data_IF_531372764319
#
_entry.id   IF_531372764319
#
_cell.length_a   1.000
_cell.length_b   1.000
_cell.length_c   1.000
_cell.angle_alpha   90.00
_cell.angle_beta   90.00
_cell.angle_gamma   90.00
#
_symmetry.space_group_name_H-M   'P 1'
#
loop_
_entity.id
_entity.type
_entity.pdbx_description
1 polymer ?
#
# COMPACT_ATOMS: atom_id res chain seq x y z
N UNK A 1 -13.65 15.90 31.23
CA UNK A 1 -13.56 14.41 30.52
C UNK A 1 -13.85 13.55 30.15
N UNK A 2 -13.21 12.66 29.00
CA UNK A 2 -13.97 12.43 28.25
C UNK A 2 -13.69 10.40 28.41
N UNK A 3 -14.62 9.93 28.43
CA UNK A 3 -14.97 8.18 28.68
C UNK A 3 -13.84 7.56 28.17
N UNK A 4 -13.01 7.93 26.95
CA UNK A 4 -12.15 7.40 26.34
C UNK A 4 -10.63 7.91 25.96
N UNK A 5 -10.25 7.23 25.97
CA UNK A 5 -8.32 7.59 25.83
C UNK A 5 -8.23 7.26 24.43
N UNK A 6 -7.45 7.65 23.52
CA UNK A 6 -6.57 7.67 22.94
C UNK A 6 -5.27 7.44 22.71
N UNK A 7 -4.61 6.86 22.53
CA UNK A 7 -2.52 6.75 22.51
C UNK A 7 -2.49 7.10 21.04
N UNK A 8 -1.20 8.17 20.88
CA UNK A 8 -0.59 9.14 19.52
C UNK A 8 0.72 8.63 19.59
N UNK A 9 0.85 8.33 18.68
CA UNK A 9 2.24 7.98 18.42
C UNK A 9 2.90 9.64 17.25
N UNK A 10 4.24 9.51 17.69
CA UNK A 10 4.59 10.66 16.94
C UNK A 10 5.84 10.05 16.76
N UNK A 11 6.91 10.50 15.54
CA UNK A 11 7.97 9.37 14.98
C UNK A 11 9.02 10.84 14.57
N UNK A 12 10.03 10.46 14.73
CA UNK A 12 11.33 11.18 14.05
C UNK A 12 11.86 10.60 13.39
N UNK A 13 11.70 10.49 11.90
CA UNK A 13 12.60 9.95 10.81
C UNK A 13 13.87 10.54 10.42
N UNK A 14 14.81 9.75 10.44
CA UNK A 14 16.13 10.79 10.15
C UNK A 14 16.53 9.26 8.82
N UNK A 15 16.56 10.01 7.55
CA UNK A 15 17.49 9.31 6.43
C UNK A 15 18.59 10.21 5.86
N UNK A 16 19.77 9.32 5.13
CA UNK A 16 20.71 9.77 3.88
C UNK A 16 20.20 8.75 3.30
N UNK A 17 20.35 9.00 2.32
CA UNK A 17 20.35 8.45 1.13
C UNK A 17 21.09 9.22 -0.50
N UNK A 18 21.77 8.08 -0.43
CA UNK A 18 22.45 8.47 -1.91
C UNK A 18 21.72 7.34 -3.29
N UNK A 19 21.43 7.76 -4.30
CA UNK A 19 20.66 7.23 -5.19
C UNK A 19 21.70 7.38 -6.68
N UNK A 20 21.79 6.46 -7.26
CA UNK A 20 22.37 7.02 -8.86
C UNK A 20 21.82 5.72 -9.49
N UNK A 21 21.00 6.31 -10.87
CA UNK A 21 20.63 5.59 -11.96
C UNK A 21 20.71 5.72 -13.09
N UNK A 22 21.51 5.22 -13.97
CA UNK A 22 22.13 4.91 -15.00
C UNK A 22 21.32 3.81 -15.80
N UNK A 23 20.97 4.48 -17.47
CA UNK A 23 19.92 3.54 -18.54
C UNK A 23 20.82 4.13 -19.48
N UNK A 24 20.93 3.63 -20.25
CA UNK A 24 21.14 3.72 -21.81
C UNK A 24 20.52 2.10 -22.59
N UNK A 25 20.05 2.64 -23.67
CA UNK A 25 18.90 1.95 -24.53
C UNK A 25 19.82 1.98 -26.40
N UNK A 26 19.82 1.28 -26.84
CA UNK A 26 19.83 0.83 -28.75
C UNK A 26 18.25 0.70 -28.87
N UNK A 27 18.06 2.17 -29.87
CA UNK A 27 16.70 0.90 -30.54
C UNK A 27 17.00 0.79 -31.84
N UNK A 28 16.00 0.07 -33.36
CA UNK A 28 16.03 0.21 -34.36
C UNK A 28 14.35 -0.10 -34.81
N UNK A 29 14.09 1.40 -35.52
CA UNK A 29 12.81 0.51 -36.19
C UNK A 29 13.02 -0.06 -37.52
N UNK A 30 12.28 -0.83 -37.76
CA UNK A 30 12.55 -2.08 -38.46
C UNK A 30 10.89 -1.79 -39.46
N UNK A 31 11.04 -1.92 -40.83
CA UNK A 31 9.79 -1.75 -41.74
C UNK A 31 8.39 -2.11 -40.85
N UNK A 32 7.98 -2.94 -40.33
CA UNK A 32 7.18 -3.66 -39.18
C UNK A 32 6.86 -3.61 -37.66
N UNK A 33 7.96 -2.59 -37.32
CA UNK A 33 8.22 -2.71 -35.62
C UNK A 33 9.59 -2.03 -35.18
N UNK A 34 9.80 -2.61 -33.70
CA UNK A 34 10.46 -1.51 -33.19
C UNK A 34 11.25 -2.49 -32.08
N UNK A 35 12.49 -2.31 -32.36
CA UNK A 35 13.17 -3.53 -31.27
C UNK A 35 14.33 -2.47 -30.18
N UNK A 36 14.46 -2.74 -29.17
CA UNK A 36 15.10 -2.05 -28.73
C UNK A 36 15.71 -3.35 -27.29
N UNK A 37 17.24 -2.87 -27.03
CA UNK A 37 17.83 -3.42 -26.10
C UNK A 37 18.42 -2.46 -25.24
N UNK A 38 18.20 -2.62 -23.63
CA UNK A 38 18.69 -1.54 -23.30
C UNK A 38 20.00 -2.65 -21.93
N UNK A 39 20.50 -1.40 -21.07
CA UNK A 39 20.98 -1.57 -19.99
C UNK A 39 20.79 -0.48 -18.68
N UNK A 40 20.01 -1.38 -17.44
CA UNK A 40 19.66 -0.45 -16.31
C UNK A 40 20.74 -0.75 -14.99
N UNK A 41 21.51 0.25 -14.43
CA UNK A 41 22.19 0.01 -13.16
C UNK A 41 21.46 1.14 -12.34
N UNK A 42 20.97 0.48 -11.39
CA UNK A 42 20.51 1.56 -9.72
C UNK A 42 21.45 0.84 -8.66
N UNK A 43 21.79 2.11 -8.16
CA UNK A 43 22.51 1.88 -6.64
C UNK A 43 21.98 2.65 -5.75
N UNK A 44 21.68 1.90 -4.48
CA UNK A 44 20.66 2.72 -3.61
C UNK A 44 21.73 2.78 -2.69
N UNK A 45 22.36 3.27 -1.50
CA UNK A 45 22.55 3.70 -0.16
C UNK A 45 21.55 4.20 0.62
N UNK A 46 21.46 3.55 1.73
CA UNK A 46 20.91 4.04 3.15
C UNK A 46 21.11 4.14 4.30
N UNK A 47 21.35 5.12 4.73
CA UNK A 47 21.31 4.90 6.45
C UNK A 47 19.94 5.79 7.16
N UNK A 48 18.94 4.57 7.52
CA UNK A 48 17.67 5.39 8.18
C UNK A 48 17.53 4.68 9.42
N UNK A 49 17.02 5.96 10.10
CA UNK A 49 16.52 5.67 11.55
C UNK A 49 14.91 6.22 11.49
N UNK A 50 14.27 5.35 12.21
CA UNK A 50 12.78 5.82 12.87
C UNK A 50 13.04 5.65 14.43
N UNK A 51 12.63 7.37 14.79
CA UNK A 51 12.47 6.97 16.70
C UNK A 51 10.77 7.41 16.63
N UNK A 52 10.50 7.10 17.56
CA UNK A 52 8.96 7.13 18.20
C UNK A 52 9.10 7.24 19.62
N UNK A 53 7.22 8.43 19.86
CA UNK A 53 7.24 8.31 21.13
C UNK A 53 5.83 8.49 21.25
N UNK A 54 5.26 7.97 22.06
CA UNK A 54 3.73 7.82 22.46
C UNK A 54 3.08 9.00 23.23
N UNK A 55 1.63 9.15 23.16
CA UNK A 55 1.61 10.14 24.44
C UNK A 55 -0.28 9.76 24.37
N UNK A 56 -1.03 9.84 25.72
CA UNK A 56 -2.49 9.75 25.75
C UNK A 56 -3.03 10.98 25.39
N UNK A 57 -4.39 11.17 25.15
CA UNK A 57 -4.82 12.39 24.97
C UNK A 57 -6.68 11.82 25.11
N UNK A 58 -7.38 12.95 25.93
CA UNK A 58 -8.72 12.12 25.65
C UNK A 58 -9.16 12.27 24.32
N UNK A 59 -10.64 11.47 24.72
CA UNK A 59 -11.41 11.64 23.56
C UNK A 59 -12.82 12.14 23.94
N UNK A 60 -13.13 13.60 23.56
CA UNK A 60 -14.51 14.13 24.35
C UNK A 60 -15.52 13.77 23.31
N UNK A 61 -16.67 13.65 23.78
CA UNK A 61 -17.64 13.14 23.42
C UNK A 61 -18.63 14.53 23.16
N UNK A 62 -18.47 16.01 23.67
CA UNK A 62 -19.20 16.61 23.54
C UNK A 62 -18.13 17.77 22.72
N UNK A 63 -17.18 17.40 21.57
CA UNK A 63 -16.56 18.01 20.55
C UNK A 63 -15.72 19.06 20.86
N UNK A 64 -15.07 19.20 22.41
CA UNK A 64 -14.01 19.63 22.69
C UNK A 64 -13.10 19.48 22.20
N UNK A 65 -11.65 19.80 22.30
CA UNK A 65 -10.51 19.90 22.00
C UNK A 65 -10.12 18.65 22.68
N UNK A 66 -9.39 17.70 22.30
CA UNK A 66 -8.34 16.54 22.80
C UNK A 66 -7.48 17.21 23.76
N UNK A 67 -7.59 16.96 24.78
CA UNK A 67 -6.30 17.12 25.76
C UNK A 67 -5.19 15.91 26.05
N UNK A 68 -4.35 15.99 25.93
CA UNK A 68 -2.98 15.45 26.74
C UNK A 68 -3.34 14.96 28.04
N UNK A 69 -3.34 14.09 28.12
CA UNK A 69 -3.00 13.49 29.66
C UNK A 69 -1.56 13.01 29.62
N UNK A 70 -1.48 13.15 31.38
CA UNK A 70 -0.34 13.44 31.90
C UNK A 70 -0.67 12.71 33.19
N UNK A 71 0.22 11.81 33.58
CA UNK A 71 0.34 11.33 35.01
C UNK A 71 1.37 10.55 35.74
N UNK A 72 2.53 11.34 36.10
CA UNK A 72 4.00 11.19 36.64
C UNK A 72 4.37 9.59 36.90
N UNK A 73 3.06 9.56 37.54
CA UNK A 73 2.90 7.91 38.59
C UNK A 73 2.04 6.69 37.94
N UNK A 74 1.82 7.29 36.46
CA UNK A 74 1.37 6.17 35.93
C UNK A 74 1.90 5.29 35.38
N UNK A 75 2.10 4.14 35.93
CA UNK A 75 3.26 3.34 35.23
C UNK A 75 2.66 1.74 34.85
N UNK A 76 2.29 1.77 33.87
CA UNK A 76 1.66 -0.02 32.75
C UNK A 76 2.95 -0.57 32.93
N UNK A 77 2.34 -1.34 33.56
CA UNK A 77 3.06 -3.05 34.27
C UNK A 77 2.93 -3.75 33.38
N UNK A 78 4.14 -4.38 32.59
CA UNK A 78 4.48 -5.06 32.17
C UNK A 78 4.85 -4.27 30.35
N UNK A 79 4.42 -3.14 30.32
CA UNK A 79 4.52 -2.61 29.11
C UNK A 79 6.01 -2.07 28.86
N UNK A 80 6.18 -1.73 29.58
CA UNK A 80 7.54 -0.92 29.83
C UNK A 80 7.62 0.66 29.62
N UNK A 81 6.37 0.92 29.41
CA UNK A 81 5.81 2.25 29.14
C UNK A 81 5.62 3.32 30.26
N UNK A 82 6.63 4.32 30.63
CA UNK A 82 6.61 5.10 31.85
C UNK A 82 6.73 6.84 30.94
N UNK A 83 5.33 7.13 31.68
CA UNK A 83 5.10 8.68 31.75
C UNK A 83 6.95 9.68 32.27
N UNK A 84 7.63 10.27 31.05
CA UNK A 84 8.18 10.87 31.27
C UNK A 84 7.71 12.34 31.88
N UNK A 85 8.43 12.91 32.11
CA UNK A 85 8.17 14.69 33.13
C UNK A 85 7.56 15.38 31.75
N UNK A 86 7.38 14.93 30.71
CA UNK A 86 6.62 15.81 29.23
C UNK A 86 5.48 14.96 29.19
N UNK A 87 4.98 14.09 29.31
CA UNK A 87 3.64 12.98 29.25
C UNK A 87 4.09 12.21 28.08
N UNK A 88 5.28 11.82 27.26
CA UNK A 88 5.41 11.08 26.92
C UNK A 88 5.60 9.64 27.38
N UNK A 89 5.27 8.80 26.99
CA UNK A 89 5.56 7.22 27.08
C UNK A 89 6.99 6.64 27.06
N UNK A 90 8.02 7.21 25.78
CA UNK A 90 9.23 6.80 25.31
C UNK A 90 10.05 8.12 25.43
N UNK A 91 11.35 7.82 25.73
CA UNK A 91 12.18 9.14 25.25
C UNK A 91 12.40 9.00 23.25
N UNK A 92 12.22 10.39 22.61
CA UNK A 92 12.66 9.83 21.31
C UNK A 92 14.49 9.53 21.43
N UNK A 93 15.16 10.00 22.37
CA UNK A 93 16.51 9.88 21.83
C UNK A 93 16.93 8.41 22.62
N UNK A 94 15.93 7.28 23.14
CA UNK A 94 16.05 6.10 23.17
C UNK A 94 15.18 4.98 22.86
N UNK A 95 14.30 5.43 22.02
CA UNK A 95 13.23 4.90 21.19
C UNK A 95 13.08 4.85 19.51
N UNK A 96 14.34 3.48 18.75
CA UNK A 96 14.22 3.69 17.26
C UNK A 96 13.35 2.98 17.29
N UNK A 97 12.39 2.42 16.49
CA UNK A 97 11.59 1.69 16.45
C UNK A 97 11.95 1.06 15.11
N UNK A 98 12.32 1.55 14.00
CA UNK A 98 13.03 1.02 12.72
C UNK A 98 14.75 1.48 12.53
N UNK A 99 15.59 0.80 12.01
CA UNK A 99 16.44 0.96 11.48
C UNK A 99 17.16 -0.01 10.27
N UNK A 100 17.60 0.34 9.73
CA UNK A 100 18.30 -0.57 8.55
C UNK A 100 19.57 0.57 7.88
N UNK A 101 20.41 -0.06 7.61
CA UNK A 101 21.85 0.44 7.06
C UNK A 101 22.26 -0.38 6.00
N UNK A 102 23.05 0.18 4.70
CA UNK A 102 23.31 -0.64 3.67
C UNK A 102 23.42 -0.42 2.08
N UNK A 103 23.43 -1.01 1.43
CA UNK A 103 23.31 -0.35 -0.21
C UNK A 103 22.66 -1.78 -0.93
N UNK A 104 22.24 -1.15 -2.02
CA UNK A 104 21.23 -1.84 -2.59
C UNK A 104 21.35 -1.87 -4.24
N UNK A 105 22.27 -2.61 -5.13
CA UNK A 105 22.74 -2.97 -6.44
C UNK A 105 21.99 -3.30 -7.30
N UNK A 106 21.01 -2.98 -8.35
CA UNK A 106 20.58 -4.00 -9.63
C UNK A 106 21.05 -3.57 -10.93
N UNK A 107 21.69 -4.40 -11.58
CA UNK A 107 22.00 -4.38 -12.66
C UNK A 107 20.98 -5.01 -13.60
N UNK A 108 20.59 -4.74 -14.67
CA UNK A 108 19.82 -5.48 -15.34
C UNK A 108 20.06 -5.25 -17.26
N UNK A 109 19.39 -6.19 -17.45
CA UNK A 109 19.03 -6.22 -19.09
C UNK A 109 18.26 -6.50 -19.73
N UNK A 110 17.72 -5.51 -20.75
CA UNK A 110 16.31 -6.10 -20.86
C UNK A 110 16.18 -5.76 -22.71
N UNK A 111 15.19 -6.84 -23.37
CA UNK A 111 14.77 -6.56 -24.22
C UNK A 111 13.63 -6.44 -24.77
N UNK A 112 12.64 -5.78 -25.56
CA UNK A 112 11.59 -5.40 -26.21
C UNK A 112 11.34 -5.34 -27.32
N UNK A 113 10.45 -5.83 -28.21
CA UNK A 113 10.04 -6.15 -29.42
C UNK A 113 8.52 -5.68 -29.58
N UNK A 114 8.68 -4.59 -30.38
CA UNK A 114 6.30 -4.26 -30.51
C UNK A 114 6.58 -4.53 -32.14
N UNK A 115 6.22 -5.82 -32.76
CA UNK A 115 5.82 -6.10 -34.11
C UNK A 115 4.55 -6.20 -34.41
N UNK A 116 4.45 -5.22 -35.58
CA UNK A 116 3.43 -5.56 -36.39
C UNK A 116 3.44 -6.59 -37.77
N UNK A 117 2.89 -7.58 -37.25
CA UNK A 117 2.94 -9.07 -37.55
C UNK A 117 2.69 -9.10 -38.92
N UNK A 118 1.32 -8.33 -38.74
CA UNK A 118 0.48 -7.68 -39.93
C UNK A 118 -0.35 -6.64 -39.66
N UNK A 119 -1.12 -6.04 -40.92
CA UNK A 119 -2.06 -4.59 -40.53
C UNK A 119 -2.90 -4.86 -39.57
N UNK A 120 -3.30 -6.19 -39.21
CA UNK A 120 -4.41 -6.60 -38.37
C UNK A 120 -4.13 -7.12 -37.08
N UNK A 121 -2.65 -7.40 -36.92
CA UNK A 121 -1.93 -8.29 -35.55
C UNK A 121 -0.59 -7.45 -35.48
N UNK A 122 -0.63 -6.93 -33.93
CA UNK A 122 0.20 -6.58 -33.34
C UNK A 122 0.81 -7.26 -32.70
N UNK A 123 2.22 -7.79 -32.09
CA UNK A 123 2.62 -8.22 -30.73
C UNK A 123 3.37 -7.89 -30.06
N UNK A 124 3.56 -7.26 -29.18
CA UNK A 124 4.31 -6.78 -28.31
C UNK A 124 5.35 -7.51 -27.63
N UNK A 125 6.30 -8.02 -27.36
CA UNK A 125 7.23 -9.04 -26.24
C UNK A 125 7.85 -8.42 -25.40
N UNK A 126 8.83 -9.09 -24.61
CA UNK A 126 9.76 -8.25 -23.81
C UNK A 126 10.13 -9.07 -22.67
N UNK A 127 11.76 -9.43 -22.32
CA UNK A 127 12.14 -9.48 -21.31
C UNK A 127 12.78 -9.47 -20.63
N UNK A 128 13.36 -8.79 -19.55
CA UNK A 128 14.46 -8.40 -18.83
C UNK A 128 15.38 -9.28 -17.70
N UNK A 129 16.12 -9.58 -17.55
CA UNK A 129 16.96 -9.93 -16.45
C UNK A 129 17.83 -8.94 -15.19
N UNK A 130 17.46 -9.57 -14.61
CA UNK A 130 18.33 -8.27 -13.16
C UNK A 130 18.86 -9.33 -12.22
N UNK A 131 20.61 -8.65 -11.57
CA UNK A 131 20.90 -9.19 -10.90
C UNK A 131 20.66 -8.03 -9.90
N UNK A 132 20.08 -8.41 -8.47
CA UNK A 132 20.43 -7.96 -7.16
C UNK A 132 21.11 -7.80 -6.12
N UNK A 133 22.01 -7.06 -5.96
CA UNK A 133 22.78 -7.68 -4.86
C UNK A 133 22.56 -6.14 -3.15
N UNK A 134 22.68 -7.29 -2.11
CA UNK A 134 21.95 -5.80 -1.07
C UNK A 134 23.13 -6.46 0.02
N UNK A 135 23.17 -5.72 0.44
CA UNK A 135 24.44 -5.63 1.47
C UNK A 135 24.25 -4.76 2.83
N UNK A 136 24.16 -5.03 3.71
CA UNK A 136 24.23 -4.18 4.68
C UNK A 136 24.16 -4.60 6.06
N UNK A 137 22.97 -4.13 7.42
CA UNK A 137 22.90 -4.42 8.14
C UNK A 137 21.70 -4.27 8.66
N UNK A 138 20.94 -5.17 9.05
CA UNK A 138 19.45 -5.47 9.66
C UNK A 138 19.70 -5.10 11.09
N UNK A 139 18.25 -4.68 11.02
CA UNK A 139 17.63 -3.95 13.02
C UNK A 139 17.41 -5.52 13.74
N UNK A 140 17.72 -6.14 13.34
CA UNK A 140 17.57 -7.68 13.96
C UNK A 140 18.81 -7.72 14.99
N UNK A 141 18.73 -7.87 16.13
CA UNK A 141 20.11 -7.92 16.55
C UNK A 141 19.95 -9.37 17.98
N UNK A 142 21.18 -9.68 17.98
CA UNK A 142 21.35 -11.35 18.31
C UNK A 142 22.28 -11.51 19.25
N UNK A 143 22.17 -11.61 21.08
CA UNK A 143 23.39 -12.11 21.81
C UNK A 143 24.36 -13.20 20.99
N UNK A 144 25.28 -13.53 22.29
CA UNK A 144 25.89 -14.54 21.67
C UNK A 144 25.38 -15.85 21.57
N UNK A 145 24.58 -16.09 21.75
CA UNK A 145 23.72 -17.20 21.42
C UNK A 145 22.76 -17.44 20.19
N UNK A 146 22.75 -16.32 19.82
CA UNK A 146 22.12 -16.78 18.37
C UNK A 146 20.67 -15.73 18.87
N UNK A 147 19.76 -15.74 20.02
CA UNK A 147 18.64 -14.83 20.10
C UNK A 147 18.25 -13.61 20.28
N UNK A 148 17.12 -13.34 19.47
CA UNK A 148 16.87 -11.62 19.40
C UNK A 148 16.79 -11.40 20.71
N UNK A 149 17.60 -9.89 20.75
CA UNK A 149 17.68 -9.14 21.99
C UNK A 149 18.11 -8.19 22.11
N UNK A 150 16.66 -7.48 22.27
CA UNK A 150 16.22 -6.09 22.28
C UNK A 150 15.96 -5.38 20.65
N UNK A 151 15.23 -4.31 20.82
CA UNK A 151 15.28 -3.59 19.85
C UNK A 151 16.56 -2.92 18.92
N UNK A 152 16.01 -2.73 17.88
CA UNK A 152 17.51 -1.70 16.79
C UNK A 152 17.65 -0.41 17.85
N UNK A 153 16.68 0.11 18.31
CA UNK A 153 17.35 1.05 19.69
C UNK A 153 18.09 1.06 20.45
N UNK A 154 18.53 -0.18 20.91
CA UNK A 154 19.49 -0.68 22.00
C UNK A 154 20.09 -1.14 21.51
N UNK A 155 21.04 -1.69 20.09
CA UNK A 155 22.00 -1.08 19.52
C UNK A 155 22.28 0.29 18.88
N UNK A 156 21.72 1.57 18.73
CA UNK A 156 21.98 2.24 18.05
C UNK A 156 22.27 2.91 19.27
N UNK A 157 22.40 3.05 20.47
CA UNK A 157 22.33 3.13 21.57
C UNK A 157 23.69 2.87 22.21
N UNK A 158 24.31 1.83 21.80
CA UNK A 158 25.51 1.20 22.32
C UNK A 158 25.04 0.22 23.67
N UNK A 159 23.63 -0.24 23.51
CA UNK A 159 22.78 -0.61 24.89
C UNK A 159 23.77 -2.54 24.71
N UNK A 160 23.35 -2.92 26.71
CA UNK A 160 24.23 -4.04 26.67
C UNK A 160 22.96 -4.96 26.77
N UNK A 161 22.76 -6.22 26.19
CA UNK A 161 21.89 -6.77 26.81
C UNK A 161 21.55 -7.41 28.32
N UNK A 162 20.66 -7.77 29.08
CA UNK A 162 20.63 -7.77 30.82
C UNK A 162 21.64 -8.81 31.42
N UNK A 163 22.35 -9.74 30.20
CA UNK A 163 23.17 -10.52 30.66
C UNK A 163 24.49 -10.21 30.75
N UNK A 164 24.73 -8.55 30.20
CA UNK A 164 25.84 -7.96 30.00
C UNK A 164 26.26 -7.91 29.05
N UNK A 165 26.20 -8.64 27.32
CA UNK A 165 26.61 -9.27 26.58
C UNK A 165 26.13 -7.50 25.93
N UNK A 166 27.56 -7.28 24.99
CA UNK A 166 27.08 -6.17 23.79
C UNK A 166 25.82 -7.06 22.30
N UNK A 167 25.13 -5.66 22.45
CA UNK A 167 24.56 -5.95 21.16
C UNK A 167 24.60 -5.39 19.95
N UNK A 168 24.80 -6.47 19.10
CA UNK A 168 25.54 -6.27 17.46
C UNK A 168 24.56 -6.51 16.51
N UNK A 169 24.87 -5.59 15.41
CA UNK A 169 23.43 -5.64 14.08
C UNK A 169 23.98 -7.01 13.42
N UNK A 170 23.33 -7.59 12.86
CA UNK A 170 23.53 -8.55 11.99
C UNK A 170 23.91 -8.57 10.66
N UNK A 171 24.69 -8.72 10.02
CA UNK A 171 25.05 -8.11 8.50
C UNK A 171 24.33 -9.08 8.00
N UNK A 172 23.77 -8.52 6.36
CA UNK A 172 23.03 -8.52 5.44
C UNK A 172 23.97 -8.57 4.04
N UNK A 173 23.96 -9.79 3.61
CA UNK A 173 24.63 -10.02 2.52
C UNK A 173 23.78 -11.55 1.69
N UNK A 174 23.25 -10.90 0.20
CA UNK A 174 22.13 -11.18 -0.25
C UNK A 174 22.73 -11.22 -2.16
N UNK A 175 22.33 -12.17 -2.77
CA UNK A 175 22.73 -11.64 -4.22
C UNK A 175 21.36 -12.88 -5.05
N UNK A 176 20.59 -12.06 -5.99
CA UNK A 176 19.63 -12.76 -6.15
C UNK A 176 19.72 -12.35 -8.03
N UNK A 177 19.24 -12.78 -8.16
CA UNK A 177 18.76 -12.75 -10.23
C UNK A 177 17.13 -12.49 -9.39
N UNK A 178 16.32 -11.83 -10.87
CA UNK A 178 14.78 -11.60 -10.96
C UNK A 178 15.22 -10.97 -12.19
N UNK A 179 13.52 -11.44 -12.53
CA UNK A 179 13.28 -11.76 -13.90
C UNK A 179 12.23 -11.57 -14.31
N UNK A 180 11.64 -10.67 -15.48
CA UNK A 180 10.28 -10.50 -16.03
C UNK A 180 10.38 -10.47 -17.54
N UNK A 181 9.28 -11.18 -17.63
CA UNK A 181 8.46 -11.67 -19.12
C UNK A 181 7.09 -11.42 -19.55
N UNK A 182 7.22 -10.37 -20.49
CA UNK A 182 6.05 -9.94 -21.12
C UNK A 182 5.49 -10.08 -22.40
N UNK A 183 3.95 -10.24 -22.66
CA UNK A 183 3.77 -10.26 -24.32
C UNK A 183 2.06 -9.45 -24.03
N UNK A 184 2.27 -8.87 -25.08
CA UNK A 184 0.68 -8.21 -25.23
C UNK A 184 0.46 -8.47 -26.78
N UNK A 185 -1.06 -9.04 -27.16
CA UNK A 185 -0.84 -8.95 -28.34
C UNK A 185 -2.66 -8.41 -28.63
N UNK A 186 -2.74 -7.78 -30.19
CA UNK A 186 -4.12 -6.85 -30.28
C UNK A 186 -4.00 -7.41 -31.90
N UNK A 187 -5.23 -7.84 -31.93
CA UNK A 187 -5.98 -8.24 -33.39
C UNK A 187 -6.88 -6.80 -33.44
N UNK A 188 -6.99 -6.72 -34.34
CA UNK A 188 -8.11 -6.02 -35.28
C UNK A 188 -8.97 -6.20 -36.14
N UNK A 189 -10.09 -6.67 -35.89
CA UNK A 189 -10.91 -7.38 -36.48
C UNK A 189 -12.02 -6.78 -37.59
N UNK A 190 -12.18 -5.45 -37.36
CA UNK A 190 -12.39 -4.34 -38.39
C UNK A 190 -10.97 -3.00 -37.83
N UNK A 191 -11.59 -2.05 -38.31
CA UNK A 191 -11.36 -0.26 -38.32
C UNK A 191 -11.64 -0.10 -36.66
N UNK A 192 -12.84 -0.48 -36.32
CA UNK A 192 -12.97 0.27 -34.91
C UNK A 192 -13.07 -1.21 -34.13
N UNK A 193 -13.12 -2.38 -34.01
CA UNK A 193 -13.53 -3.31 -33.36
C UNK A 193 -12.21 -4.59 -33.65
N UNK A 194 -11.91 -4.90 -31.91
CA UNK A 194 -10.84 -5.67 -31.77
C UNK A 194 -11.01 -6.66 -30.51
N UNK A 195 -9.77 -7.47 -30.21
CA UNK A 195 -9.42 -8.13 -29.27
C UNK A 195 -8.01 -7.81 -28.66
N UNK A 196 -7.56 -7.98 -27.46
CA UNK A 196 -6.47 -7.45 -27.09
C UNK A 196 -6.30 -8.46 -25.58
N UNK A 197 -4.62 -9.01 -25.11
CA UNK A 197 -4.87 -9.62 -24.12
C UNK A 197 -3.18 -9.21 -23.91
N UNK A 198 -3.03 -9.72 -22.13
CA UNK A 198 -1.28 -9.89 -22.19
C UNK A 198 -1.30 -10.57 -21.18
N UNK A 199 0.34 -10.81 -21.40
CA UNK A 199 0.43 -11.77 -20.10
C UNK A 199 1.84 -11.19 -19.43
N UNK A 200 2.47 -11.02 -18.46
CA UNK A 200 3.40 -10.87 -17.66
C UNK A 200 4.10 -11.36 -16.68
N UNK A 201 4.85 -11.98 -15.98
CA UNK A 201 5.77 -12.41 -15.48
C UNK A 201 6.63 -11.81 -14.96
N UNK A 202 6.39 -11.55 -13.68
CA UNK A 202 7.73 -10.87 -12.84
C UNK A 202 7.96 -11.65 -11.71
N UNK A 203 9.41 -11.48 -11.54
CA UNK A 203 10.09 -11.90 -9.93
C UNK A 203 10.67 -10.67 -9.36
N UNK A 204 10.44 -11.13 -7.96
CA UNK A 204 10.83 -10.24 -7.42
C UNK A 204 11.98 -10.46 -5.49
N UNK A 205 12.76 -10.04 -5.45
CA UNK A 205 12.78 -10.26 -3.85
C UNK A 205 12.97 -9.12 -3.19
N UNK A 206 13.32 -9.38 -2.10
CA UNK A 206 13.14 -8.04 -0.58
C UNK A 206 13.91 -7.36 -1.08
N UNK A 207 13.84 -5.65 -0.58
CA UNK A 207 14.48 -5.09 -0.45
C UNK A 207 15.27 -4.56 1.20
N UNK A 208 16.48 -3.49 0.85
CA UNK A 208 16.58 -3.23 2.14
C UNK A 208 15.77 -2.60 3.23
N UNK A 209 14.57 -2.17 3.20
CA UNK A 209 13.75 -1.52 4.00
C UNK A 209 12.66 -3.11 4.25
N UNK A 210 13.00 -4.14 4.06
CA UNK A 210 11.78 -5.07 4.48
C UNK A 210 12.72 -5.34 6.00
N UNK A 211 13.84 -5.61 5.80
CA UNK A 211 15.14 -5.77 6.90
C UNK A 211 14.97 -5.00 8.34
N UNK A 212 14.00 -3.95 8.28
CA UNK A 212 14.50 -3.37 9.54
C UNK A 212 13.40 -3.70 10.06
N UNK A 213 12.23 -4.02 10.63
CA UNK A 213 11.97 -5.14 11.72
C UNK A 213 13.13 -5.78 12.51
N UNK A 214 12.67 -6.09 13.67
CA UNK A 214 13.33 -7.25 14.71
C UNK A 214 13.03 -8.44 13.84
N UNK A 215 12.23 -8.96 13.38
CA UNK A 215 11.59 -10.24 12.77
C UNK A 215 12.20 -10.47 11.13
N UNK A 216 13.35 -11.23 11.16
CA UNK A 216 13.59 -11.49 9.64
C UNK A 216 12.77 -11.56 8.53
N UNK A 217 12.55 -11.07 7.52
CA UNK A 217 11.77 -11.23 6.32
C UNK A 217 11.94 -12.70 5.73
N UNK A 218 11.31 -13.04 5.18
CA UNK A 218 11.26 -14.30 4.17
C UNK A 218 12.29 -14.01 3.14
N UNK A 219 12.85 -14.34 2.24
CA UNK A 219 14.17 -13.79 1.28
C UNK A 219 13.52 -14.81 -0.17
N UNK A 220 12.56 -15.85 -0.02
CA UNK A 220 11.81 -16.54 -1.00
C UNK A 220 11.95 -15.91 -2.10
N UNK A 221 11.59 -16.12 -3.42
CA UNK A 221 11.56 -14.96 -4.81
C UNK A 221 9.85 -15.05 -4.45
N UNK A 222 9.28 -13.68 -4.53
CA UNK A 222 8.14 -12.94 -5.21
C UNK A 222 7.73 -13.40 -6.70
N UNK A 223 6.52 -13.95 -6.60
CA UNK A 223 6.43 -13.97 -8.19
C UNK A 223 5.16 -13.70 -8.62
N UNK A 224 5.13 -12.91 -9.66
CA UNK A 224 3.52 -12.02 -9.86
C UNK A 224 3.08 -12.43 -11.45
N UNK A 225 2.06 -13.50 -11.79
CA UNK A 225 1.78 -13.73 -12.93
C UNK A 225 0.49 -12.58 -13.14
N UNK A 226 0.60 -12.04 -13.97
CA UNK A 226 -0.52 -11.20 -14.31
C UNK A 226 -1.19 -11.84 -15.54
N UNK A 227 -2.31 -11.97 -16.15
CA UNK A 227 -3.11 -12.41 -17.69
C UNK A 227 -4.13 -11.45 -17.82
N UNK A 228 -4.17 -10.58 -19.27
CA UNK A 228 -5.44 -9.92 -19.11
C UNK A 228 -5.93 -10.32 -21.00
N UNK A 229 -6.85 -10.17 -21.09
CA UNK A 229 -8.07 -10.94 -21.89
C UNK A 229 -9.12 -9.97 -22.72
N UNK A 230 -9.59 -9.33 -23.48
CA UNK A 230 -10.78 -8.81 -23.64
C UNK A 230 -10.96 -8.46 -25.15
N UNK A 231 -11.73 -7.00 -25.36
CA UNK A 231 -12.33 -6.60 -26.27
C UNK A 231 -11.91 -5.17 -26.36
N UNK A 232 -11.85 -4.43 -27.54
CA UNK A 232 -11.87 -3.03 -27.58
C UNK A 232 -13.11 -2.37 -28.58
N UNK A 233 -13.62 -1.39 -28.60
CA UNK A 233 -14.65 -0.57 -29.96
C UNK A 233 -13.12 1.01 -29.58
N UNK A 234 -12.85 1.79 -30.41
CA UNK A 234 -12.70 2.75 -30.91
C UNK A 234 -13.17 3.39 -32.29
N UNK A 235 -14.09 4.47 -31.96
CA UNK A 235 -14.58 5.20 -32.84
C UNK A 235 -14.24 7.26 -32.63
N UNK A 236 -15.04 7.67 -33.39
CA UNK A 236 -14.62 9.35 -33.03
C UNK A 236 -15.32 10.02 -31.50
N UNK A 237 -15.81 9.23 -31.37
CA UNK A 237 -16.85 9.97 -29.67
C UNK A 237 -17.06 8.56 -28.89
N UNK A 238 -16.46 7.22 -28.82
CA UNK A 238 -16.26 6.58 -28.24
C UNK A 238 -15.26 5.56 -27.97
N UNK A 239 -14.46 5.44 -27.02
CA UNK A 239 -13.32 4.29 -26.86
C UNK A 239 -14.01 3.77 -25.89
N UNK A 240 -13.88 2.26 -25.73
CA UNK A 240 -14.69 1.31 -25.02
C UNK A 240 -13.29 0.22 -24.78
N UNK A 241 -12.98 -0.09 -23.61
CA UNK A 241 -12.16 -1.31 -23.76
C UNK A 241 -12.72 -2.66 -22.18
N UNK A 242 -12.74 -3.78 -22.89
CA UNK A 242 -13.11 -4.30 -21.42
C UNK A 242 -12.59 -5.54 -21.18
N UNK A 243 -11.68 -5.89 -20.37
CA UNK A 243 -11.08 -6.93 -20.14
C UNK A 243 -11.47 -8.05 -18.91
N UNK A 244 -11.59 -9.23 -19.21
CA UNK A 244 -10.94 -10.28 -17.97
C UNK A 244 -9.42 -10.14 -17.67
N UNK A 245 -9.38 -10.46 -16.28
CA UNK A 245 -8.49 -10.29 -15.62
C UNK A 245 -7.86 -11.54 -14.86
N UNK A 246 -6.51 -11.76 -14.63
CA UNK A 246 -6.11 -13.14 -13.38
C UNK A 246 -4.77 -12.39 -12.92
N UNK A 247 -4.80 -11.84 -11.86
CA UNK A 247 -3.41 -11.92 -11.26
C UNK A 247 -3.42 -12.63 -9.93
N UNK A 248 -2.13 -13.12 -9.66
CA UNK A 248 -1.36 -13.61 -8.28
C UNK A 248 -0.17 -13.12 -7.81
N UNK A 249 -0.28 -13.36 -6.45
CA UNK A 249 1.11 -12.21 -5.64
C UNK A 249 1.19 -13.84 -4.89
N UNK A 250 2.42 -14.41 -4.82
CA UNK A 250 3.21 -15.46 -4.14
C UNK A 250 4.43 -14.57 -3.25
N UNK A 251 4.20 -15.55 -2.12
CA UNK A 251 5.58 -15.39 -0.96
C UNK A 251 5.06 -13.51 -0.43
N UNK A 252 4.38 -13.26 -0.61
CA UNK A 252 4.14 -11.94 0.26
C UNK A 252 4.22 -11.96 1.91
N UNK A 253 5.61 -11.08 1.82
CA UNK A 253 5.91 -11.09 3.46
C UNK A 253 4.99 -10.29 3.91
N UNK A 254 4.61 -10.06 5.25
CA UNK A 254 3.79 -9.44 6.03
C UNK A 254 4.37 -9.93 7.75
N UNK A 255 4.12 -8.50 8.67
CA UNK A 255 3.83 -8.89 10.12
C UNK A 255 2.76 -8.79 10.82
N UNK A 256 1.80 -9.28 11.29
CA UNK A 256 0.61 -9.21 12.14
C UNK A 256 1.39 -8.73 13.95
N UNK A 257 0.42 -7.63 13.98
CA UNK A 257 0.72 -7.50 15.66
C UNK A 257 -0.68 -8.41 16.35
N UNK A 258 -0.52 -9.44 17.16
CA UNK A 258 -1.67 -9.82 17.37
C UNK A 258 -1.65 -9.25 18.56
N UNK A 259 -3.07 -9.36 19.27
CA UNK A 259 -3.23 -8.33 20.83
C UNK A 259 -3.90 -9.52 21.16
N UNK A 260 -3.23 -9.80 22.73
CA UNK A 260 -4.14 -10.77 23.90
C UNK A 260 -3.78 -9.68 25.05
N UNK A 261 -4.89 -9.96 25.84
CA UNK A 261 -5.41 -9.68 27.10
C UNK A 261 -5.11 -10.63 28.12
N UNK A 262 -3.73 -10.02 28.57
CA UNK A 262 -3.01 -11.22 29.76
C UNK A 262 -3.22 -10.98 30.97
N UNK A 263 -3.42 -11.10 32.11
CA UNK A 263 -4.10 -10.28 33.52
C UNK A 263 -4.57 -8.94 33.39
N UNK A 264 -5.71 -8.50 32.37
CA UNK A 264 -6.04 -7.27 32.08
C UNK A 264 -5.35 -6.31 31.24
N UNK A 265 -3.95 -7.00 30.92
CA UNK A 265 -2.54 -6.21 30.54
C UNK A 265 -2.78 -6.85 28.93
N UNK A 266 -3.02 -5.94 28.14
CA UNK A 266 -2.80 -6.15 26.66
C UNK A 266 -1.10 -6.96 26.01
N UNK A 267 -0.99 -7.62 25.65
CA UNK A 267 0.57 -8.47 25.21
C UNK A 267 -0.01 -8.31 23.15
N UNK A 268 1.11 -7.82 23.38
CA UNK A 268 1.07 -7.46 21.64
C UNK A 268 2.55 -8.45 20.88
N UNK A 269 2.22 -9.63 20.28
CA UNK A 269 2.99 -10.21 19.41
C UNK A 269 3.24 -10.14 18.28
N UNK A 270 4.44 -9.87 17.76
CA UNK A 270 4.59 -9.73 16.07
C UNK A 270 4.58 -11.27 15.59
N UNK A 271 3.61 -11.82 14.80
CA UNK A 271 3.35 -12.74 14.17
C UNK A 271 4.42 -12.68 12.46
N UNK A 272 5.26 -13.10 12.34
CA UNK A 272 5.44 -13.15 10.59
C UNK A 272 4.85 -14.02 9.50
N UNK A 273 4.56 -14.27 8.64
CA UNK A 273 3.94 -14.36 7.69
C UNK A 273 4.17 -14.39 6.01
N UNK A 274 4.20 -15.13 5.60
CA UNK A 274 4.44 -15.35 4.26
C UNK A 274 2.94 -16.05 3.34
N UNK A 275 2.13 -15.47 2.48
CA UNK A 275 1.19 -15.61 2.09
C UNK A 275 0.99 -15.56 0.72
N UNK A 276 -0.07 -15.94 -0.34
CA UNK A 276 -0.67 -15.76 -1.23
C UNK A 276 -1.46 -15.58 -1.34
N UNK A 277 -1.99 -13.96 -2.82
CA UNK A 277 -3.43 -13.09 -2.94
C UNK A 277 -3.32 -14.22 -4.27
N UNK A 278 -4.32 -14.56 -4.88
CA UNK A 278 -5.11 -14.05 -6.22
C UNK A 278 -6.65 -13.71 -6.39
N UNK A 279 -6.36 -13.04 -7.47
CA UNK A 279 -7.48 -12.09 -7.73
C UNK A 279 -7.93 -12.51 -9.32
N UNK A 280 -9.34 -12.57 -9.53
CA UNK A 280 -10.09 -12.92 -10.28
C UNK A 280 -10.61 -11.42 -10.77
N UNK A 281 -10.82 -10.67 -11.93
CA UNK A 281 -11.17 -9.38 -12.17
C UNK A 281 -11.98 -9.14 -13.48
N UNK A 282 -12.44 -8.06 -13.65
CA UNK A 282 -13.40 -7.94 -14.96
C UNK A 282 -13.28 -6.15 -14.39
N UNK A 283 -12.71 -5.47 -16.00
CA UNK A 283 -12.29 -3.80 -15.72
C UNK A 283 -13.15 -3.79 -17.23
N UNK A 284 -13.91 -2.35 -17.21
CA UNK A 284 -14.56 -1.95 -18.61
C UNK A 284 -14.43 -0.62 -18.17
N UNK A 285 -13.79 -0.03 -18.95
CA UNK A 285 -13.33 1.46 -19.71
C UNK A 285 -14.10 2.25 -20.55
N UNK A 286 -14.44 3.56 -20.40
CA UNK A 286 -15.14 3.74 -21.18
C UNK A 286 -15.29 5.31 -21.63
N UNK A 287 -14.65 5.87 -22.57
CA UNK A 287 -14.46 7.38 -22.58
C UNK A 287 -15.29 7.67 -24.19
N UNK A 288 -16.70 8.47 -23.69
CA UNK A 288 -18.02 8.95 -24.34
C UNK A 288 -17.18 10.49 -24.61
N UNK A 289 -17.68 11.35 -26.00
CA UNK A 289 -17.38 12.12 -26.75
C UNK A 289 -18.61 12.37 -27.67
N UNK A 290 -19.98 12.39 -27.00
CA UNK A 290 -21.07 12.37 -27.97
C UNK A 290 -21.33 13.85 -28.63
N UNK A 291 -21.54 14.34 -28.23
CA UNK A 291 -21.23 16.32 -28.82
C UNK A 291 -20.17 17.03 -28.23
N UNK A 292 -20.12 17.76 -28.62
CA UNK A 292 -19.02 19.20 -28.54
C UNK A 292 -18.95 19.32 -27.24
N UNK A 293 -17.66 19.39 -26.58
CA UNK A 293 -17.84 20.01 -24.54
C UNK A 293 -17.89 18.86 -23.94
N UNK A 294 -18.85 17.98 -24.55
CA UNK A 294 -18.94 17.11 -23.18
C UNK A 294 -18.05 15.85 -23.25
N UNK A 295 -17.65 15.55 -22.08
CA UNK A 295 -16.55 14.37 -21.82
C UNK A 295 -17.12 13.33 -20.96
N UNK A 296 -17.33 12.31 -21.19
CA UNK A 296 -17.76 11.16 -19.87
C UNK A 296 -16.36 10.06 -20.14
N UNK A 297 -16.30 10.02 -18.79
CA UNK A 297 -15.22 8.79 -18.21
C UNK A 297 -16.32 8.01 -17.30
N UNK A 298 -16.13 6.96 -17.87
CA UNK A 298 -16.36 5.55 -16.93
C UNK A 298 -15.83 4.35 -16.37
N UNK A 299 -15.50 3.79 -15.73
CA UNK A 299 -15.24 2.91 -15.24
C UNK A 299 -15.89 2.03 -14.35
N UNK A 300 -15.62 0.74 -14.90
CA UNK A 300 -16.49 -0.19 -13.58
C UNK A 300 -15.25 -1.53 -13.38
N UNK A 301 -15.11 -1.91 -12.29
CA UNK A 301 -13.97 -2.87 -12.16
C UNK A 301 -14.64 -3.78 -11.24
N UNK A 302 -14.99 -5.36 -11.18
CA UNK A 302 -15.39 -6.33 -10.58
C UNK A 302 -13.54 -6.88 -10.25
N UNK A 303 -13.61 -7.20 -9.27
CA UNK A 303 -12.41 -8.26 -8.79
C UNK A 303 -12.96 -9.04 -7.42
N UNK A 304 -12.30 -9.94 -6.82
CA UNK A 304 -12.36 -11.29 -6.00
C UNK A 304 -10.86 -11.50 -5.71
N UNK A 305 -10.14 -10.82 -4.96
CA UNK A 305 -9.15 -10.95 -4.13
C UNK A 305 -9.06 -11.70 -3.27
N UNK A 306 -8.45 -12.76 -3.42
CA UNK A 306 -8.38 -13.55 -1.88
C UNK A 306 -7.33 -14.27 -1.47
N UNK A 307 -6.93 -14.40 -0.29
CA UNK A 307 -6.20 -14.85 0.17
C UNK A 307 -5.54 -16.23 0.19
N UNK A 308 -4.69 -16.89 -0.17
CA UNK A 308 -3.94 -18.19 -0.07
C UNK A 308 -2.84 -18.44 0.88
N UNK A 309 -2.74 -19.65 1.41
CA UNK A 309 -1.89 -19.64 2.63
C UNK A 309 -1.48 -18.78 3.33
N UNK A 310 -2.52 -18.18 4.07
CA UNK A 310 -2.79 -17.31 4.88
C UNK A 310 -3.10 -17.60 6.25
N UNK A 311 -2.01 -18.46 6.93
CA UNK A 311 -1.24 -18.86 8.23
C UNK A 311 -0.57 -18.39 8.80
N UNK A 312 -1.27 -18.58 10.51
CA UNK A 312 0.13 -18.00 11.41
C UNK A 312 -0.61 -18.28 13.19
N UNK A 313 0.63 -18.47 13.38
CA UNK A 313 -0.06 -18.45 15.05
C UNK A 313 1.19 -17.40 15.80
N UNK A 314 1.11 -17.62 17.10
CA UNK A 314 1.68 -17.06 17.99
C UNK A 314 1.05 -17.56 19.84
N UNK A 315 1.77 -17.61 20.63
CA UNK A 315 1.87 -18.38 21.59
C UNK A 315 2.50 -17.29 22.81
N UNK A 316 1.29 -16.72 23.16
CA UNK A 316 0.90 -15.35 24.54
C UNK A 316 1.48 -16.06 25.80
N UNK A 317 1.87 -15.20 26.28
CA UNK A 317 2.58 -15.56 28.35
C UNK A 317 1.90 -16.07 29.05
N UNK A 318 0.47 -15.98 28.81
CA UNK A 318 -0.35 -16.89 29.84
C UNK A 318 -0.72 -18.56 29.08
N UNK A 319 0.16 -18.39 28.15
CA UNK A 319 -0.21 -20.10 27.17
C UNK A 319 -1.57 -19.96 25.93
N UNK A 320 -2.09 -19.04 25.77
CA UNK A 320 -2.98 -18.64 24.82
C UNK A 320 -2.27 -18.81 23.21
N UNK A 321 -3.00 -19.46 22.74
CA UNK A 321 -2.76 -19.89 21.05
C UNK A 321 -3.32 -19.13 20.58
N UNK A 322 -2.89 -17.83 20.27
CA UNK A 322 -3.26 -16.89 18.88
C UNK A 322 -3.15 -17.86 17.77
N UNK A 323 -4.10 -18.17 17.17
CA UNK A 323 -4.03 -18.55 15.88
C UNK A 323 -5.03 -17.63 14.58
N UNK A 324 -4.13 -17.63 13.21
CA UNK A 324 -5.22 -16.85 12.34
C UNK A 324 -5.33 -17.94 10.73
N UNK A 325 -5.92 -18.38 10.54
CA UNK A 325 -6.07 -19.03 9.05
C UNK A 325 -7.33 -18.12 8.35
N UNK A 326 -7.00 -17.17 7.36
CA UNK A 326 -7.82 -16.30 6.78
C UNK A 326 -7.94 -17.73 4.98
N UNK A 327 -6.78 -18.25 4.92
CA UNK A 327 -7.38 -18.73 3.75
C UNK A 327 -8.40 -18.95 3.04
N UNK A 328 -8.79 -18.06 2.05
CA UNK A 328 -9.70 -18.23 1.41
C UNK A 328 -10.81 -17.14 1.78
N UNK A 329 -10.55 -16.36 2.40
CA UNK A 329 -11.19 -14.68 2.96
C UNK A 329 -10.88 -13.84 2.04
N UNK A 330 -11.56 -13.13 1.90
CA UNK A 330 -11.58 -11.58 0.78
C UNK A 330 -10.31 -10.65 1.52
N UNK A 331 -9.51 -10.66 1.12
CA UNK A 331 -8.54 -9.44 1.14
C UNK A 331 -8.95 -8.54 1.74
N UNK A 332 -8.33 -8.36 2.87
CA UNK A 332 -9.15 -6.52 3.73
C UNK A 332 -9.50 -5.50 2.70
N UNK A 333 -9.83 -4.63 3.30
CA UNK A 333 -10.02 -3.19 2.71
C UNK A 333 -10.16 -2.99 1.46
N UNK A 334 -10.29 -4.06 0.49
CA UNK A 334 -10.00 -3.89 -0.89
C UNK A 334 -11.79 -4.44 -1.10
N UNK A 335 -12.17 -2.95 -2.18
CA UNK A 335 -13.85 -3.37 -2.44
C UNK A 335 -13.78 -4.42 -4.17
N UNK A 336 -14.53 -5.19 -3.72
CA UNK A 336 -14.82 -6.08 -4.87
C UNK A 336 -15.70 -5.44 -6.14
N UNK A 337 -16.59 -4.34 -6.02
CA UNK A 337 -16.88 -3.85 -6.88
C UNK A 337 -16.83 -2.17 -7.02
N UNK A 338 -16.04 -1.46 -7.54
CA UNK A 338 -15.36 -0.06 -8.06
C UNK A 338 -16.50 0.29 -9.62
N UNK A 339 -16.94 1.48 -9.10
CA UNK A 339 -17.64 2.29 -10.25
C UNK A 339 -17.49 3.99 -10.16
N UNK A 340 -16.76 4.39 -11.32
CA UNK A 340 -16.68 5.98 -11.24
C UNK A 340 -17.29 6.16 -12.50
N UNK A 341 -17.88 7.30 -12.39
CA UNK A 341 -18.56 8.32 -13.43
C UNK A 341 -18.03 9.43 -13.68
N UNK A 342 -17.55 9.88 -14.19
CA UNK A 342 -16.88 11.71 -14.14
C UNK A 342 -17.31 12.17 -15.65
N UNK A 343 -18.44 13.03 -15.43
CA UNK A 343 -18.79 13.73 -16.40
C UNK A 343 -18.44 14.75 -16.34
N UNK A 344 -18.20 15.77 -17.89
CA UNK A 344 -17.98 16.89 -17.70
C UNK A 344 -18.12 17.41 -18.68
N UNK A 345 -18.59 18.93 -18.62
CA UNK A 345 -18.81 19.79 -19.91
C UNK A 345 -17.83 21.41 -19.92
N UNK A 346 -17.55 21.26 -21.15
CA UNK A 346 -17.18 22.76 -21.52
C UNK A 346 -18.23 23.96 -22.09
N UNK A 347 -18.53 24.31 -20.71
CA UNK A 347 -19.62 26.09 -20.79
C UNK A 347 -19.35 27.17 -21.76
N UNK A 348 -18.21 27.24 -21.59
CA UNK A 348 -17.47 28.16 -23.05
C UNK A 348 -16.15 27.08 -23.40
N UNK A 349 -15.57 27.92 -24.23
CA UNK A 349 -14.26 27.22 -24.47
C UNK A 349 -13.07 27.72 -22.95
N UNK A 350 -13.30 28.86 -22.09
CA UNK A 350 -12.57 28.60 -21.36
C UNK A 350 -12.90 28.44 -19.92
N UNK A 351 -14.29 28.15 -19.82
CA UNK A 351 -15.10 27.68 -18.62
C UNK A 351 -15.41 26.04 -18.75
N UNK A 352 -14.85 24.97 -17.76
CA UNK A 352 -15.26 23.56 -17.42
C UNK A 352 -15.70 23.55 -16.11
N UNK A 353 -17.37 22.90 -16.08
CA UNK A 353 -17.70 22.14 -15.29
C UNK A 353 -17.37 20.45 -15.07
N UNK A 354 -17.16 19.87 -14.16
CA UNK A 354 -17.10 18.25 -14.03
C UNK A 354 -17.83 18.00 -12.41
N UNK A 355 -18.01 16.99 -13.03
CA UNK A 355 -18.13 15.91 -11.58
C UNK A 355 -17.37 14.84 -11.79
N UNK A 356 -17.35 14.35 -10.70
CA UNK A 356 -16.61 12.29 -10.71
C UNK A 356 -17.62 11.65 -9.46
N UNK A 357 -18.36 10.59 -9.77
CA UNK A 357 -19.20 9.44 -8.57
C UNK A 357 -18.54 8.71 -8.61
N UNK A 358 -17.48 8.25 -7.12
CA UNK A 358 -16.96 6.73 -7.07
C UNK A 358 -17.60 5.87 -6.20
N UNK A 359 -18.05 5.08 -6.62
CA UNK A 359 -18.72 3.73 -5.73
C UNK A 359 -17.95 2.88 -5.00
N UNK A 360 -17.67 2.70 -3.46
CA UNK A 360 -16.43 1.41 -3.87
C UNK A 360 -17.94 0.65 -3.12
N UNK A 361 -17.93 -0.98 -3.45
CA UNK A 361 -18.51 -2.27 -2.10
C UNK A 361 -18.20 -1.83 -0.45
N UNK A 362 -18.93 -2.75 -0.64
CA UNK A 362 -18.41 -3.32 0.78
C UNK A 362 -16.51 -3.27 1.16
N UNK A 363 -16.06 -3.38 2.12
CA UNK A 363 -14.98 -4.06 2.08
C UNK A 363 -14.74 -4.43 3.80
N UNK A 364 -14.31 -5.70 3.51
CA UNK A 364 -13.82 -6.45 5.12
C UNK A 364 -12.88 -5.68 5.56
N UNK A 365 -13.06 -5.08 7.14
CA UNK A 365 -12.26 -4.08 8.22
C UNK A 365 -10.80 -5.06 9.00
N UNK A 366 -11.37 -6.39 8.82
CA UNK A 366 -10.46 -7.31 9.10
C UNK A 366 -9.92 -8.42 8.62
N UNK A 367 -8.94 -9.56 8.69
CA UNK A 367 -8.45 -10.72 7.55
C UNK A 367 -9.68 -12.05 7.91
N UNK A 368 -10.33 -11.33 9.12
CA UNK A 368 -11.00 -12.62 9.45
C UNK A 368 -12.36 -13.06 8.83
N UNK A 369 -12.64 -11.68 8.02
CA UNK A 369 -14.10 -11.00 7.39
C UNK A 369 -15.28 -10.80 8.31
N UNK A 370 -14.73 -10.56 9.99
CA UNK A 370 -15.87 -10.32 11.17
C UNK A 370 -16.26 -9.22 10.86
N UNK A 371 -15.43 -8.08 10.29
CA UNK A 371 -15.84 -6.66 10.58
C UNK A 371 -16.26 -6.27 8.62
N UNK A 372 -16.78 -5.71 8.75
CA UNK A 372 -16.79 -5.00 7.51
C UNK A 372 -17.69 -3.45 7.18
N UNK A 373 -17.09 -2.43 6.66
CA UNK A 373 -17.84 -1.24 6.43
C UNK A 373 -18.77 -1.50 4.67
N UNK A 374 -19.80 -1.12 5.08
CA UNK A 374 -21.06 -0.63 3.52
C UNK A 374 -20.35 -0.16 2.78
N UNK A 375 -20.73 -0.29 1.75
CA UNK A 375 -20.54 0.14 0.22
C UNK A 375 -21.26 2.16 0.40
N UNK A 376 -20.06 2.33 -0.03
CA UNK A 376 -20.42 3.93 -0.12
C UNK A 376 -19.88 4.69 -1.78
N UNK A 377 -20.37 5.91 -1.83
CA UNK A 377 -19.78 6.93 -2.44
C UNK A 377 -19.52 8.02 -1.76
N UNK A 378 -18.18 8.10 -2.69
CA UNK A 378 -17.33 9.65 -2.77
C UNK A 378 -17.52 10.27 -3.93
N UNK A 379 -18.02 11.50 -3.71
CA UNK A 379 -18.41 12.60 -4.75
C UNK A 379 -17.25 13.66 -4.60
N UNK A 380 -16.69 14.46 -5.76
CA UNK A 380 -16.26 15.37 -6.37
C UNK A 380 -16.68 16.34 -7.59
N UNK A 381 -17.04 17.38 -7.50
CA UNK A 381 -17.09 18.31 -8.62
C UNK A 381 -16.51 19.76 -8.25
N UNK A 382 -16.41 20.59 -9.21
CA UNK A 382 -15.53 21.75 -9.35
C UNK A 382 -15.90 22.62 -10.73
N UNK A 383 -15.84 23.63 -11.00
CA UNK A 383 -15.33 24.73 -12.00
C UNK A 383 -13.74 25.04 -12.24
N UNK A 384 -13.20 24.53 -13.88
CA UNK A 384 -12.33 25.42 -14.03
C UNK A 384 -12.01 26.92 -14.88
N UNK A 385 -12.21 26.99 -14.83
CA UNK A 385 -12.24 29.34 -15.35
C UNK A 385 -10.34 29.45 -15.88
N UNK A 386 -10.42 29.53 -17.31
CA UNK A 386 -9.18 30.18 -17.65
C UNK A 386 -10.23 31.43 -18.34
N UNK A 387 -9.67 32.58 -16.92
CA UNK A 387 -10.12 33.94 -17.51
C UNK A 387 -9.30 34.53 -18.00
N UNK A 388 -7.68 34.35 -18.39
CA UNK A 388 -6.97 34.75 -19.59
C UNK A 388 -5.77 33.84 -19.76
N UNK A 389 -4.70 34.34 -20.57
CA UNK A 389 -3.90 33.57 -21.10
C UNK A 389 -2.94 33.37 -19.91
N UNK A 390 -2.95 34.29 -18.43
CA UNK A 390 -1.65 34.02 -17.68
C UNK A 390 -2.97 33.69 -16.06
N UNK A 391 -4.15 33.94 -16.14
CA UNK A 391 -4.85 33.40 -15.20
C UNK A 391 -6.06 32.41 -15.17
N UNK A 392 -6.05 31.56 -14.23
CA UNK A 392 -6.40 30.62 -14.39
C UNK A 392 -6.95 30.31 -12.51
N UNK A 393 -8.70 30.44 -12.57
CA UNK A 393 -9.39 30.08 -11.40
C UNK A 393 -9.95 28.52 -11.36
N UNK A 394 -9.92 27.87 -10.23
CA UNK A 394 -10.48 26.28 -10.19
C UNK A 394 -11.34 26.86 -8.59
N UNK A 395 -12.51 25.96 -8.24
CA UNK A 395 -13.34 25.50 -7.29
C UNK A 395 -13.66 23.94 -6.97
N UNK A 396 -13.08 23.50 -6.23
CA UNK A 396 -13.53 22.00 -5.54
C UNK A 396 -14.15 21.53 -4.91
N UNK A 397 -15.20 20.38 -4.74
CA UNK A 397 -16.18 20.17 -3.85
C UNK A 397 -15.75 18.79 -3.65
N UNK A 398 -15.30 18.45 -2.31
CA UNK A 398 -15.02 17.14 -1.89
C UNK A 398 -15.90 17.10 -1.02
N UNK A 399 -17.16 15.14 -1.36
CA UNK A 399 -17.94 15.11 -1.06
C UNK A 399 -18.88 15.81 -0.80
N UNK A 400 -19.58 16.46 -2.14
CA UNK A 400 -20.26 17.56 -2.29
C UNK A 400 -22.09 16.73 -1.95
N UNK A 401 -21.86 15.46 -1.86
CA UNK A 401 -23.37 14.29 -0.94
C UNK A 401 -23.54 15.02 0.33
N UNK A 402 -22.18 15.27 1.20
CA UNK A 402 -21.70 15.54 2.37
C UNK A 402 -22.57 13.51 3.20
N UNK A 403 -21.74 12.49 2.16
CA UNK A 403 -22.05 11.71 2.81
C UNK A 403 -20.75 11.06 3.78
N UNK A 404 -21.56 10.23 4.93
CA UNK A 404 -20.95 9.82 6.34
C UNK A 404 -19.94 8.43 5.95
N UNK A 405 -19.17 7.98 6.20
CA UNK A 405 -18.84 6.70 6.11
C UNK A 405 -17.12 6.15 7.17
N UNK A 406 -16.67 5.20 6.82
CA UNK A 406 -15.61 4.50 7.37
C UNK A 406 -14.90 3.83 6.23
N UNK A 407 -13.68 3.51 6.42
CA UNK A 407 -12.83 2.62 5.94
C UNK A 407 -11.40 2.50 6.20
N UNK A 408 -10.78 1.72 5.74
CA UNK A 408 -9.86 0.80 6.23
C UNK A 408 -9.57 -0.61 7.04
N UNK A 409 -8.64 -0.55 7.53
CA UNK A 409 -8.30 -1.79 8.89
C UNK A 409 -9.33 -1.16 10.14
N UNK A 410 -9.59 -2.36 11.00
CA UNK A 410 -9.58 -1.89 12.80
C UNK A 410 -8.38 -2.39 12.88
N UNK A 411 -7.77 -1.78 13.74
CA UNK A 411 -6.81 -2.12 14.68
C UNK A 411 -7.19 -2.64 16.16
N UNK A 412 -6.37 -4.21 16.34
CA UNK A 412 -6.57 -4.65 17.71
C UNK A 412 -7.72 -5.81 17.25
N UNK A 413 -8.41 -5.96 15.95
CA UNK A 413 -9.16 -6.76 15.60
C UNK A 413 -8.91 -8.04 15.02
N UNK A 414 -7.46 -8.53 14.60
CA UNK A 414 -6.99 -9.14 14.16
C UNK A 414 -7.37 -10.86 14.07
N UNK A 415 -7.59 -10.95 15.32
CA UNK A 415 -7.50 -12.32 16.27
C UNK A 415 -9.54 -12.62 16.30
N UNK A 416 -10.20 -11.60 16.01
CA UNK A 416 -11.70 -11.53 16.47
C UNK A 416 -12.05 -12.28 14.89
N UNK A 417 -12.83 -13.96 15.45
CA UNK A 417 -13.83 -14.32 14.25
C UNK A 417 -14.83 -14.12 14.49
N UNK A 418 -15.80 -14.37 13.41
CA UNK A 418 -17.10 -13.97 12.95
C UNK A 418 -17.74 -14.34 13.93
N UNK A 419 -18.04 -15.16 14.69
CA UNK A 419 -18.06 -15.60 15.80
C UNK A 419 -18.43 -15.20 17.18
N UNK A 420 -17.28 -13.99 17.38
CA UNK A 420 -16.81 -13.44 18.46
C UNK A 420 -16.93 -12.16 18.25
N UNK A 421 -17.37 -11.80 16.99
CA UNK A 421 -17.48 -10.30 16.55
C UNK A 421 -18.55 -9.68 17.36
N UNK A 422 -19.65 -10.21 17.95
CA UNK A 422 -20.95 -9.87 18.57
C UNK A 422 -20.12 -9.41 19.93
N UNK A 423 -19.60 -10.01 20.38
CA UNK A 423 -19.20 -9.57 21.89
C UNK A 423 -18.66 -8.21 21.71
N UNK A 424 -18.49 -7.65 21.01
CA UNK A 424 -17.94 -6.19 20.66
C UNK A 424 -18.65 -5.60 19.87
N UNK A 425 -20.62 -5.55 20.08
CA UNK A 425 -21.06 -4.83 19.42
C UNK A 425 -21.17 -3.07 19.88
N UNK A 426 -21.02 -3.16 21.35
CA UNK A 426 -21.09 -1.86 21.95
C UNK A 426 -19.68 -1.22 21.92
N UNK A 427 -18.74 -1.66 21.58
CA UNK A 427 -17.02 -1.60 21.70
C UNK A 427 -16.48 -0.56 20.80
N UNK A 428 -15.96 0.95 20.95
CA UNK A 428 -15.39 2.39 20.66
C UNK A 428 -14.41 1.04 19.64
N UNK A 429 -14.23 1.49 18.36
CA UNK A 429 -13.05 1.19 17.62
C UNK A 429 -12.40 1.92 16.84
N UNK A 430 -11.09 1.85 16.81
CA UNK A 430 -10.48 3.10 16.09
C UNK A 430 -10.68 2.59 14.32
N UNK A 431 -10.61 3.66 13.53
CA UNK A 431 -11.17 3.55 12.05
C UNK A 431 -10.78 4.51 11.24
N UNK A 432 -11.21 4.29 10.13
CA UNK A 432 -10.30 5.86 8.92
C UNK A 432 -12.07 6.31 8.43
N UNK A 433 -11.99 7.55 8.38
CA UNK A 433 -12.98 7.85 7.93
C UNK A 433 -13.00 8.37 6.64
N UNK A 434 -13.78 8.82 5.88
CA UNK A 434 -14.28 9.34 4.42
C UNK A 434 -14.08 10.84 4.49
N UNK A 435 -13.24 12.12 4.06
CA UNK A 435 -13.12 13.11 3.86
C UNK A 435 -14.43 13.92 3.88
N UNK A 436 -15.07 14.70 4.53
CA UNK A 436 -16.15 15.64 5.25
C UNK A 436 -15.90 16.40 3.98
N UNK A 437 -17.61 17.15 3.93
CA UNK A 437 -17.68 18.02 2.68
C UNK A 437 -16.53 18.96 2.66
N UNK A 438 -15.96 19.36 1.89
CA UNK A 438 -14.60 20.64 1.87
C UNK A 438 -14.98 21.57 0.46
N UNK A 439 -14.46 22.61 0.72
CA UNK A 439 -14.53 23.65 -0.57
C UNK A 439 -13.33 23.91 -0.37
N UNK A 440 -12.58 23.79 -2.34
CA UNK A 440 -11.26 24.23 -2.03
C UNK A 440 -11.31 25.17 -3.35
N UNK A 441 -10.50 26.50 -3.10
CA UNK A 441 -10.39 27.61 -4.63
C UNK A 441 -9.13 27.40 -4.92
N UNK A 442 -8.64 27.34 -5.90
CA UNK A 442 -7.33 27.60 -6.25
C UNK A 442 -7.09 28.49 -7.62
N UNK A 443 -6.28 29.42 -7.44
CA UNK A 443 -5.57 30.30 -8.43
C UNK A 443 -4.10 30.15 -8.90
N UNK A 444 -4.11 30.28 -10.53
CA UNK A 444 -3.06 30.01 -10.83
C UNK A 444 -2.46 31.33 -11.85
N UNK A 445 -1.44 31.44 -11.72
CA UNK A 445 -0.84 32.77 -12.43
C UNK A 445 0.32 32.22 -13.33
N UNK A 446 0.39 32.67 -14.31
CA UNK A 446 1.60 32.25 -15.65
C UNK A 446 2.46 33.61 -15.35
N UNK A 447 3.43 33.79 -15.48
CA UNK A 447 4.36 35.04 -15.48
C UNK A 447 5.00 35.29 -16.91
#
# INVERSE_FOLDING_TARGET
DGEYVQSRMSCLNRGFIDEVMFTTELSRKLSNGTWRLGLNEWYYDIDYASNTTMYDQSVPTDGSYPVRLYNPDYNVAGSGRTYGGNGYYYDFNKNASEYYKGHENKLAVYFTHDWDVTDKFNLYYGARLEYQALRGNNAAVKDADGNFVGRFADYYLGATASNGTKIEPTPMEYDWFNYALSAAATYKLTKQFGFTGDFTYITQHPRIENFAPAVLPNTDKISVPLGRAGIYYNNEWLSLTSLFSYISKTNNNSTLNLQHSVNGVNEILAAPLNYDIKTLGWTTDVVARPFKGFDLHFLFTYQKPTYKKYETSVEFSDGYVGQINATGNIVAEIPQVIVEIDPSYMITKDLKIWTSFRYFSKTYANINDAYYFNGRWETFGGLNWQVNKKLSLGCSVVNFLNQTGAKGSIAGAELVTKEEAGKYANTVMAGSYIRPFTVEFSAQLKF
#
